data_IF_527191825927
#
_entry.id   IF_527191825927
#
_cell.length_a   1.000
_cell.length_b   1.000
_cell.length_c   1.000
_cell.angle_alpha   90.00
_cell.angle_beta   90.00
_cell.angle_gamma   90.00
#
_symmetry.space_group_name_H-M   'P 1'
#
loop_
_entity.id
_entity.type
_entity.pdbx_description
1 polymer ?
#
# COMPACT_ATOMS: atom_id res chain seq x y z
N UNK A 1 5.47 15.19 -20.93
CA UNK A 1 4.42 13.99 -21.06
C UNK A 1 5.39 12.73 -20.08
N UNK A 2 6.87 13.29 -19.57
CA UNK A 2 7.34 11.45 -19.29
C UNK A 2 7.08 11.35 -17.79
N UNK A 3 6.89 12.66 -16.70
CA UNK A 3 7.11 12.48 -15.28
C UNK A 3 5.60 11.81 -14.59
N UNK A 4 3.98 11.82 -15.62
CA UNK A 4 2.84 11.48 -15.03
C UNK A 4 2.96 10.00 -14.81
N UNK A 5 3.19 9.18 -16.23
CA UNK A 5 3.37 7.79 -15.90
C UNK A 5 4.43 6.84 -14.45
N UNK A 6 5.33 7.76 -14.65
CA UNK A 6 6.24 7.02 -13.56
C UNK A 6 5.62 7.16 -11.94
N UNK A 7 4.86 8.31 -11.36
CA UNK A 7 4.09 8.72 -10.41
C UNK A 7 3.09 7.59 -10.24
N UNK A 8 2.00 7.36 -11.08
CA UNK A 8 1.10 6.53 -10.95
C UNK A 8 1.54 4.56 -11.01
N UNK A 9 2.33 4.38 -11.54
CA UNK A 9 3.43 3.15 -11.02
C UNK A 9 3.92 3.23 -9.97
N UNK A 10 4.21 4.53 -9.36
CA UNK A 10 4.58 4.65 -7.75
C UNK A 10 3.57 3.95 -6.54
N UNK A 11 2.33 4.72 -6.99
CA UNK A 11 1.36 4.28 -6.40
C UNK A 11 0.93 3.10 -6.11
N UNK A 12 0.73 2.22 -7.47
CA UNK A 12 0.19 0.93 -7.22
C UNK A 12 1.47 -0.05 -6.92
N UNK A 13 2.94 -0.13 -6.84
CA UNK A 13 3.56 -0.62 -6.45
C UNK A 13 3.46 -0.44 -5.15
N UNK A 14 3.45 1.13 -4.57
CA UNK A 14 3.62 0.80 -3.19
C UNK A 14 2.34 -0.03 -2.56
N UNK A 15 0.69 0.42 -2.92
CA UNK A 15 -0.49 -0.12 -2.47
C UNK A 15 0.37 -1.79 -2.86
N UNK A 16 0.93 -2.62 -3.93
CA UNK A 16 0.90 -3.70 -4.58
C UNK A 16 1.79 -4.28 -2.78
N UNK A 17 3.24 -3.55 -2.94
CA UNK A 17 4.02 -4.39 -1.90
C UNK A 17 3.56 -4.50 -0.26
N UNK A 18 3.00 -3.33 -0.29
CA UNK A 18 2.14 -2.96 1.45
C UNK A 18 1.13 -4.15 1.56
N UNK A 19 0.43 -4.77 0.54
CA UNK A 19 -0.43 -5.67 0.13
C UNK A 19 0.32 -6.77 0.86
N UNK A 20 1.31 -7.55 -0.09
CA UNK A 20 2.30 -8.46 0.10
C UNK A 20 3.11 -8.52 1.02
N UNK A 21 3.48 -7.23 1.78
CA UNK A 21 4.28 -7.57 3.40
C UNK A 21 3.21 -7.71 4.65
N UNK A 22 2.40 -6.90 3.98
CA UNK A 22 0.75 -6.98 5.24
C UNK A 22 0.35 -8.29 5.28
N UNK A 23 0.27 -8.98 3.92
CA UNK A 23 -0.35 -10.63 3.88
C UNK A 23 0.66 -11.35 4.84
N UNK A 24 2.21 -11.09 4.15
CA UNK A 24 2.72 -12.15 5.12
C UNK A 24 2.74 -12.14 6.38
N UNK A 25 2.96 -10.78 6.97
CA UNK A 25 2.79 -10.65 8.54
C UNK A 25 1.73 -11.33 8.84
N UNK A 26 0.40 -11.49 8.14
CA UNK A 26 -0.88 -12.10 8.84
C UNK A 26 -0.76 -13.35 8.40
N UNK A 27 -0.20 -14.30 7.77
CA UNK A 27 0.45 -15.38 7.34
C UNK A 27 1.22 -15.83 8.63
N UNK A 28 2.48 -15.31 9.07
CA UNK A 28 3.46 -15.84 9.81
C UNK A 28 2.76 -15.82 11.38
N UNK A 29 1.76 -14.93 11.76
CA UNK A 29 1.05 -15.11 12.60
C UNK A 29 -0.05 -16.30 13.02
N UNK A 30 -0.75 -16.40 11.74
CA UNK A 30 -1.76 -17.66 11.47
C UNK A 30 -0.53 -18.98 11.69
N UNK A 31 0.49 -19.14 11.61
CA UNK A 31 1.10 -20.25 11.34
C UNK A 31 1.94 -20.23 13.16
N UNK A 32 1.81 -19.38 14.13
CA UNK A 32 1.99 -19.32 15.14
C UNK A 32 2.95 -18.96 15.89
N UNK A 33 3.78 -17.66 14.52
CA UNK A 33 5.23 -17.35 15.09
C UNK A 33 4.45 -15.69 15.80
N UNK A 34 5.27 -15.76 17.23
CA UNK A 34 5.12 -14.88 17.95
C UNK A 34 5.93 -13.42 16.86
N UNK A 35 5.36 -12.82 16.31
CA UNK A 35 6.03 -11.32 16.10
C UNK A 35 5.91 -10.49 17.15
N UNK A 36 6.76 -9.80 17.43
CA UNK A 36 7.19 -8.66 18.81
C UNK A 36 6.28 -7.42 18.33
N UNK A 37 5.19 -6.65 18.81
CA UNK A 37 4.42 -5.39 18.12
C UNK A 37 4.15 -5.74 16.57
N UNK A 38 3.62 -6.96 16.42
CA UNK A 38 2.49 -7.58 15.01
C UNK A 38 1.45 -6.89 14.87
N UNK A 39 0.48 -6.08 15.51
CA UNK A 39 -0.35 -5.04 15.29
C UNK A 39 0.31 -3.83 15.41
N UNK A 40 1.32 -3.34 15.69
CA UNK A 40 1.96 -2.20 14.98
C UNK A 40 2.03 -1.98 13.55
N UNK A 41 2.92 -3.10 13.56
CA UNK A 41 3.34 -3.11 11.69
C UNK A 41 2.09 -3.48 10.92
N UNK A 42 1.07 -4.07 11.58
CA UNK A 42 -0.22 -4.28 10.60
C UNK A 42 -0.94 -2.81 10.50
N UNK A 43 -0.54 -2.09 11.54
CA UNK A 43 -1.61 -0.84 12.05
C UNK A 43 -0.74 0.44 10.69
N UNK A 44 0.62 0.22 10.88
CA UNK A 44 1.52 1.14 10.03
C UNK A 44 1.26 0.63 7.96
N UNK A 45 1.30 -0.78 8.19
CA UNK A 45 1.16 -1.23 6.65
C UNK A 45 -0.55 -0.91 6.12
N UNK A 46 -1.32 -0.71 6.92
CA UNK A 46 -2.91 -0.53 6.03
C UNK A 46 -2.83 1.39 5.89
N UNK A 47 -2.04 1.89 7.47
CA UNK A 47 -2.23 3.79 6.97
C UNK A 47 -1.37 2.94 5.50
N UNK A 48 -0.27 3.12 5.47
CA UNK A 48 0.92 3.06 4.08
C UNK A 48 -0.23 2.51 2.95
N UNK A 49 -0.60 1.33 2.88
CA UNK A 49 -2.36 0.97 1.77
C UNK A 49 -3.10 2.06 1.76
N UNK A 50 -3.73 2.71 2.61
CA UNK A 50 -5.15 3.79 2.32
C UNK A 50 -4.23 5.20 2.23
N UNK A 51 -2.92 5.30 2.18
CA UNK A 51 -2.25 6.48 1.60
C UNK A 51 -1.72 5.93 0.40
N UNK A 52 -1.68 5.30 -0.38
CA UNK A 52 -1.05 4.83 -1.83
C UNK A 52 -2.66 5.05 -2.13
N UNK A 53 -3.90 3.93 -1.79
CA UNK A 53 -4.85 4.17 -2.97
C UNK A 53 -5.49 5.59 -2.77
N UNK A 54 -5.19 6.56 -1.47
CA UNK A 54 -5.54 8.53 -1.63
C UNK A 54 -4.89 8.89 -2.99
N UNK A 55 -3.72 8.12 -2.66
CA UNK A 55 -2.73 9.19 -3.89
C UNK A 55 -3.34 8.54 -5.27
N UNK A 56 -3.46 7.41 -5.64
CA UNK A 56 -3.97 6.89 -6.80
C UNK A 56 -5.62 7.72 -7.25
N UNK A 57 -6.59 7.36 -6.18
CA UNK A 57 -8.04 8.40 -6.51
C UNK A 57 -7.72 10.25 -6.54
N UNK A 58 -6.73 10.47 -6.06
CA UNK A 58 -6.62 11.84 -6.34
C UNK A 58 -5.65 12.11 -7.65
N UNK A 59 -5.30 11.40 -8.12
CA UNK A 59 -4.43 11.19 -9.62
C UNK A 59 -4.93 10.88 -10.61
N UNK A 60 -6.10 10.35 -10.38
CA UNK A 60 -7.40 9.18 -11.42
C UNK A 60 -8.40 10.30 -11.55
N UNK A 61 -8.69 10.56 -10.71
CA UNK A 61 -9.63 12.15 -10.89
C UNK A 61 -8.73 13.18 -11.60
N UNK A 62 -7.40 13.51 -11.49
CA UNK A 62 -7.22 14.75 -12.47
C UNK A 62 -6.74 14.07 -13.74
N UNK A 63 -7.15 12.70 -14.03
CA UNK A 63 -6.83 12.65 -14.99
C UNK A 63 -8.08 12.36 -16.18
N UNK A 64 -9.30 12.64 -15.87
CA UNK A 64 -10.49 12.94 -16.10
C UNK A 64 -10.94 14.27 -16.36
N UNK A 65 -9.90 14.89 -16.11
CA UNK A 65 -10.56 16.81 -15.93
C UNK A 65 -10.35 17.80 -17.42
N UNK A 66 -10.07 16.51 -18.66
CA UNK A 66 -10.16 17.33 -19.85
C UNK A 66 -10.92 16.45 -20.82
#
# INVERSE_FOLDING_TARGET
>A
MSGERTRFLSGELLTSLSLIVGGCVIALQIIGINIPFADVILVVMAALVVVGVAIMIWYGKAGESW
#
